data_IF_412414789223
#
_entry.id   IF_412414789223
#
_cell.length_a   1.000
_cell.length_b   1.000
_cell.length_c   1.000
_cell.angle_alpha   90.00
_cell.angle_beta   90.00
_cell.angle_gamma   90.00
#
_symmetry.space_group_name_H-M   'P 1'
#
loop_
_entity.id
_entity.type
_entity.pdbx_description
1 polymer ?
#
# COMPACT_ATOMS: atom_id res chain seq x y z
N UNK A 1 2.69 -12.49 -0.17
CA UNK A 1 3.57 -10.81 -0.03
C UNK A 1 3.56 -9.94 -1.19
N UNK A 2 3.06 -9.40 -1.08
CA UNK A 2 3.27 -8.41 -3.03
C UNK A 2 4.02 -7.20 -2.34
N UNK A 3 5.03 -7.22 -3.02
CA UNK A 3 5.62 -5.67 -2.33
C UNK A 3 6.17 -4.74 -3.62
N UNK A 4 6.11 -3.59 -3.87
CA UNK A 4 6.83 -3.00 -4.80
C UNK A 4 6.67 -1.84 -4.23
N UNK A 5 8.25 -1.23 -4.07
CA UNK A 5 8.74 -0.01 -3.36
C UNK A 5 8.58 1.11 -4.52
N UNK A 6 7.95 2.52 -4.00
CA UNK A 6 7.72 3.58 -4.69
C UNK A 6 8.79 4.76 -4.36
N UNK A 7 8.67 5.85 -4.88
CA UNK A 7 9.34 7.20 -4.26
C UNK A 7 8.94 7.96 -3.42
N UNK A 8 7.61 7.78 -2.92
CA UNK A 8 7.39 8.16 -1.89
C UNK A 8 7.42 8.05 -0.49
N UNK A 9 6.96 9.22 0.77
CA UNK A 9 7.02 8.97 1.75
C UNK A 9 6.29 8.45 2.38
N UNK A 10 5.05 7.79 2.21
CA UNK A 10 4.08 7.33 3.26
C UNK A 10 4.16 5.87 2.73
N UNK A 11 4.56 4.94 3.45
CA UNK A 11 4.32 3.45 3.39
C UNK A 11 3.25 3.14 4.16
N UNK A 12 2.50 2.06 3.10
CA UNK A 12 0.98 1.66 3.52
C UNK A 12 1.61 -0.36 3.83
N UNK A 13 0.48 -0.55 4.50
CA UNK A 13 0.62 -1.95 4.57
C UNK A 13 -0.98 -2.74 4.91
N UNK A 14 -0.88 -3.01 4.09
CA UNK A 14 -2.57 -3.43 3.99
C UNK A 14 -3.12 -5.08 3.48
N UNK A 15 -3.88 -5.86 3.88
CA UNK A 15 -4.08 -6.87 3.67
C UNK A 15 -5.39 -7.07 2.13
N UNK A 16 -5.55 -7.50 1.55
CA UNK A 16 -6.18 -7.21 0.77
C UNK A 16 -5.29 -5.87 -0.44
N UNK A 17 -4.96 -6.47 -1.68
CA UNK A 17 -4.66 -5.87 -3.18
C UNK A 17 -5.66 -4.46 -3.51
N UNK A 18 -6.90 -4.44 -3.17
CA UNK A 18 -7.78 -3.74 -3.18
C UNK A 18 -8.17 -2.72 -2.48
N UNK A 19 -8.00 -3.24 -1.05
CA UNK A 19 -7.72 -2.11 -0.31
C UNK A 19 -6.44 -1.41 -0.18
N UNK A 20 -4.83 -2.18 -0.73
CA UNK A 20 -3.91 -1.22 -0.84
C UNK A 20 -4.50 -0.22 -1.95
N UNK A 21 -4.80 -0.54 -3.10
CA UNK A 21 -5.27 0.39 -4.00
C UNK A 21 -5.58 1.72 -3.40
N UNK A 22 -6.84 1.72 -3.17
CA UNK A 22 -7.60 2.75 -2.22
C UNK A 22 -6.49 3.41 -1.31
N UNK A 23 -6.07 2.66 -0.67
CA UNK A 23 -5.35 3.68 0.07
C UNK A 23 -4.16 4.27 -0.72
N UNK A 24 -4.17 4.13 -1.47
CA UNK A 24 -3.07 4.89 -2.40
C UNK A 24 -2.92 6.08 -2.96
N UNK A 25 -4.82 5.63 -3.89
CA UNK A 25 -5.74 7.00 -4.13
C UNK A 25 -5.83 8.15 -2.93
N UNK A 26 -6.17 7.36 -1.79
CA UNK A 26 -6.81 8.33 -0.76
C UNK A 26 -5.14 8.99 -0.96
N UNK A 27 -4.05 8.53 -0.33
CA UNK A 27 -2.46 9.65 -0.46
C UNK A 27 -2.54 10.39 -1.65
N UNK A 28 -2.75 9.78 -2.50
CA UNK A 28 -2.60 10.74 -4.15
C UNK A 28 -3.61 11.75 -4.04
N UNK A 29 -4.89 11.75 -3.29
CA UNK A 29 -5.59 12.82 -3.11
C UNK A 29 -5.79 14.06 -2.48
N UNK A 30 -4.90 13.58 -1.24
CA UNK A 30 -4.48 14.71 -0.32
C UNK A 30 -2.91 14.82 -0.99
N UNK A 31 -2.59 14.73 -2.22
CA UNK A 31 -1.16 15.60 -2.95
C UNK A 31 0.34 15.18 -2.43
N UNK A 32 0.16 13.38 -1.70
CA UNK A 32 1.47 12.87 -1.27
C UNK A 32 1.09 11.74 -1.84
N UNK A 33 2.68 11.05 -1.87
CA UNK A 33 3.03 9.73 -2.75
C UNK A 33 3.40 9.20 -1.95
N UNK A 34 2.71 7.49 -2.08
CA UNK A 34 2.89 6.55 -1.80
C UNK A 34 4.48 5.98 -1.45
N UNK A 35 5.09 5.53 -0.46
CA UNK A 35 6.44 4.63 -0.54
C UNK A 35 6.86 3.87 -0.98
N UNK A 36 5.75 2.57 -0.82
CA UNK A 36 5.21 1.43 -1.25
C UNK A 36 3.94 1.05 -1.92
N UNK A 37 3.79 -0.09 -2.63
CA UNK A 37 2.39 -1.12 -2.32
C UNK A 37 3.01 -2.26 -1.80
N UNK A 38 2.10 -2.52 -0.67
CA UNK A 38 2.43 -3.34 0.40
C UNK A 38 0.99 -4.34 0.76
N UNK A 39 0.87 -5.50 -0.12
CA UNK A 39 -0.35 -6.47 -0.04
C UNK A 39 0.21 -7.79 0.58
N UNK A 40 -0.67 -7.64 1.84
CA UNK A 40 0.04 -9.05 2.96
C UNK A 40 -1.95 -9.59 2.92
N UNK A 41 -1.82 -10.32 1.80
CA UNK A 41 -2.80 -11.05 1.62
C UNK A 41 -3.58 -12.23 2.67
N UNK A 42 -4.82 -12.46 3.09
CA UNK A 42 -5.45 -13.07 4.05
C UNK A 42 -4.84 -14.40 5.02
N UNK A 43 -3.84 -14.76 4.75
CA UNK A 43 -3.15 -15.47 5.17
C UNK A 43 -1.83 -15.13 6.00
N UNK A 44 -1.61 -14.11 6.63
CA UNK A 44 -0.67 -13.77 7.20
C UNK A 44 -0.07 -14.53 8.25
N UNK A 45 0.33 -15.41 8.12
CA UNK A 45 1.00 -16.55 9.07
C UNK A 45 2.30 -16.32 9.30
N UNK A 46 2.52 -16.09 10.15
CA UNK A 46 3.87 -15.95 11.15
C UNK A 46 4.67 -14.82 10.58
#
# INVERSE_FOLDING_TARGET
LNYIKLDGNIACMVNGAGLAMATMDIIKLYGMAPANFLDVGGGADK
#
